data_IF_506841026628
#
_entry.id   IF_506841026628
#
_cell.length_a   1.000
_cell.length_b   1.000
_cell.length_c   1.000
_cell.angle_alpha   90.00
_cell.angle_beta   90.00
_cell.angle_gamma   90.00
#
_symmetry.space_group_name_H-M   'P 1'
#
loop_
_entity.id
_entity.type
_entity.pdbx_description
1 polymer ?
#
# COMPACT_ATOMS: atom_id res chain seq x y z
N UNK A 1 27.72 7.83 8.27
CA UNK A 1 26.85 7.31 7.10
C UNK A 1 25.51 7.29 7.39
N UNK A 2 25.33 6.44 8.33
CA UNK A 2 23.66 5.70 8.62
C UNK A 2 23.05 7.14 9.12
N UNK A 3 23.14 7.50 10.04
CA UNK A 3 22.81 9.13 10.77
C UNK A 3 22.31 9.89 9.64
N UNK A 4 23.43 10.13 8.71
CA UNK A 4 23.30 11.50 7.92
C UNK A 4 22.11 11.03 6.51
N UNK A 5 21.89 9.57 6.57
CA UNK A 5 21.12 8.70 5.59
C UNK A 5 19.95 8.88 6.36
N UNK A 6 19.31 8.76 7.61
CA UNK A 6 18.40 8.71 8.19
C UNK A 6 17.95 9.92 8.13
N UNK A 7 18.62 11.39 8.38
CA UNK A 7 18.02 12.46 8.49
C UNK A 7 17.70 13.07 7.00
N UNK A 8 18.31 12.76 6.02
CA UNK A 8 17.99 13.23 5.08
C UNK A 8 16.66 12.47 4.38
N UNK A 9 16.55 11.10 4.41
CA UNK A 9 15.63 10.82 4.67
C UNK A 9 13.95 11.36 5.31
N UNK A 10 14.07 11.24 6.63
CA UNK A 10 13.41 12.22 7.33
C UNK A 10 13.00 13.49 6.32
N UNK A 11 14.07 14.47 6.03
CA UNK A 11 13.49 15.61 5.92
C UNK A 11 12.97 15.79 4.66
N UNK A 12 13.37 15.01 3.76
CA UNK A 12 12.95 15.08 2.16
C UNK A 12 11.25 14.37 2.55
N UNK A 13 11.08 13.39 3.80
CA UNK A 13 9.52 12.69 3.89
C UNK A 13 8.46 14.08 3.71
N UNK A 14 9.49 15.03 5.33
CA UNK A 14 8.74 15.89 5.59
C UNK A 14 8.65 16.86 4.41
N UNK A 15 9.26 17.34 4.06
CA UNK A 15 9.37 18.18 3.10
C UNK A 15 8.16 17.80 1.95
N UNK A 16 8.24 16.93 1.32
CA UNK A 16 7.07 16.47 0.56
C UNK A 16 5.48 16.25 0.98
N UNK A 17 5.60 15.95 2.22
CA UNK A 17 4.30 16.10 3.13
C UNK A 17 3.58 17.45 3.77
N UNK A 18 4.95 18.55 3.24
CA UNK A 18 4.17 19.65 4.55
C UNK A 18 3.83 20.71 3.55
N UNK A 19 3.39 21.55 4.03
CA UNK A 19 2.68 23.00 2.87
C UNK A 19 3.57 23.82 2.85
N UNK A 20 4.70 24.08 4.08
CA UNK A 20 5.86 25.22 3.75
C UNK A 20 6.69 24.48 4.74
N UNK A 21 8.58 25.06 4.26
CA UNK A 21 9.42 25.05 4.87
C UNK A 21 9.01 25.09 6.27
N UNK A 22 8.76 25.79 7.08
CA UNK A 22 8.68 25.62 8.72
C UNK A 22 7.85 24.61 9.30
N UNK A 23 6.96 24.35 8.60
CA UNK A 23 6.56 22.98 9.34
C UNK A 23 7.06 22.21 8.70
N UNK A 24 7.78 21.73 7.64
CA UNK A 24 8.76 20.14 7.31
C UNK A 24 10.03 20.26 8.68
N UNK A 25 10.29 21.75 8.79
CA UNK A 25 11.42 21.39 9.58
C UNK A 25 11.42 21.44 10.60
N UNK A 26 10.64 22.02 11.17
CA UNK A 26 9.47 21.48 12.96
C UNK A 26 9.14 19.82 12.87
N UNK A 27 8.41 19.05 11.98
CA UNK A 27 8.22 17.89 11.72
C UNK A 27 9.31 17.15 11.49
N UNK A 28 10.17 17.57 11.19
CA UNK A 28 11.66 16.54 11.10
C UNK A 28 12.12 16.53 12.62
N UNK A 29 12.66 17.94 13.23
CA UNK A 29 12.66 18.13 14.71
C UNK A 29 12.15 16.89 15.64
N UNK A 30 10.50 17.55 15.51
CA UNK A 30 9.76 16.67 16.36
C UNK A 30 9.34 15.36 16.33
N UNK A 31 9.75 14.39 14.96
CA UNK A 31 10.34 13.59 14.85
C UNK A 31 11.50 12.79 15.57
N UNK A 32 12.36 13.52 16.36
CA UNK A 32 13.38 12.84 16.75
C UNK A 32 13.45 12.93 18.48
N UNK A 33 13.48 12.31 19.22
CA UNK A 33 14.29 12.63 20.88
C UNK A 33 14.80 13.21 21.06
N UNK A 34 14.80 14.22 22.43
CA UNK A 34 15.63 15.15 23.58
C UNK A 34 17.06 14.46 23.26
N UNK A 35 18.05 15.65 23.04
CA UNK A 35 19.58 14.92 22.84
C UNK A 35 20.14 14.12 21.41
N UNK A 36 18.93 14.01 20.25
CA UNK A 36 19.21 13.41 19.04
C UNK A 36 20.04 14.59 18.65
N UNK A 37 20.83 14.88 17.46
CA UNK A 37 21.34 15.14 16.39
C UNK A 37 19.95 16.26 15.67
N UNK A 38 19.07 15.73 15.43
CA UNK A 38 18.05 15.75 14.25
C UNK A 38 17.32 16.81 15.22
N UNK A 39 16.65 16.87 16.44
CA UNK A 39 16.21 17.61 17.16
C UNK A 39 17.16 18.92 17.41
N UNK A 40 18.28 19.38 17.14
CA UNK A 40 18.81 20.80 17.55
C UNK A 40 19.24 21.35 15.83
N UNK A 41 19.23 20.43 14.92
CA UNK A 41 19.32 21.10 13.60
C UNK A 41 18.78 22.30 13.56
N UNK A 42 19.61 23.25 13.05
CA UNK A 42 19.36 24.50 12.77
C UNK A 42 18.69 24.92 10.99
N UNK A 43 17.76 25.72 10.84
CA UNK A 43 16.68 25.68 9.41
C UNK A 43 17.94 25.97 8.21
N UNK A 44 19.65 26.47 8.59
CA UNK A 44 20.38 26.85 7.98
C UNK A 44 21.06 25.56 7.55
N UNK A 45 20.91 24.34 8.06
CA UNK A 45 21.49 23.25 8.32
C UNK A 45 20.56 22.87 7.46
N UNK A 46 19.61 22.45 7.74
CA UNK A 46 18.34 21.80 7.11
C UNK A 46 18.15 22.40 5.55
N UNK A 47 18.30 23.53 5.06
CA UNK A 47 18.31 23.97 3.81
C UNK A 47 19.46 23.40 3.07
N UNK A 48 20.70 23.65 3.97
CA UNK A 48 22.23 23.16 2.91
C UNK A 48 21.83 21.64 2.92
N UNK A 49 21.26 20.49 3.64
CA UNK A 49 21.59 19.23 3.70
C UNK A 49 19.88 19.24 2.28
N UNK A 50 19.16 19.79 2.25
CA UNK A 50 18.20 19.84 0.99
C UNK A 50 18.30 20.49 -0.01
N UNK A 51 19.18 21.53 -0.53
CA UNK A 51 19.79 21.85 -1.27
C UNK A 51 20.73 20.63 -1.81
N UNK A 52 21.75 20.18 -1.23
CA UNK A 52 22.59 18.96 -1.56
C UNK A 52 21.89 17.75 -2.21
N UNK A 53 20.72 17.52 -1.72
CA UNK A 53 19.79 16.27 -1.99
C UNK A 53 19.40 16.47 -3.67
N UNK A 54 18.66 17.86 -3.68
CA UNK A 54 18.20 18.69 -4.94
C UNK A 54 19.23 18.80 -5.93
N UNK A 55 20.53 19.04 -5.82
CA UNK A 55 21.55 18.83 -6.67
C UNK A 55 21.72 17.44 -7.23
N UNK A 56 21.29 16.48 -6.32
CA UNK A 56 21.21 15.07 -7.36
C UNK A 56 19.86 14.62 -7.58
N UNK A 57 18.31 15.07 -7.51
CA UNK A 57 17.31 14.46 -7.41
C UNK A 57 16.61 16.12 -7.81
N UNK A 58 16.93 16.58 -8.75
CA UNK A 58 16.43 17.98 -9.14
C UNK A 58 14.58 18.25 -10.02
N UNK A 59 14.42 17.13 -9.97
CA UNK A 59 13.12 16.89 -10.13
C UNK A 59 12.03 16.57 -9.24
N UNK A 60 12.51 16.34 -8.35
CA UNK A 60 11.95 16.88 -6.68
C UNK A 60 11.77 18.32 -6.18
N UNK A 61 12.16 19.46 -6.40
CA UNK A 61 12.07 20.09 -6.01
C UNK A 61 10.70 21.40 -5.94
N UNK A 62 9.93 20.86 -7.20
CA UNK A 62 8.74 21.35 -7.25
C UNK A 62 7.47 20.86 -7.05
N UNK A 63 8.40 19.28 -5.97
CA UNK A 63 7.07 18.58 -5.05
C UNK A 63 7.43 19.19 -3.59
N UNK A 64 8.67 19.88 -3.02
CA UNK A 64 8.68 19.85 -1.77
C UNK A 64 7.43 21.01 -1.03
N UNK A 65 7.43 20.62 -0.33
CA UNK A 65 6.36 21.87 0.54
C UNK A 65 4.67 21.92 -0.70
N UNK A 66 4.53 21.29 -1.02
CA UNK A 66 3.31 21.22 -1.74
C UNK A 66 2.55 20.09 -1.20
N UNK A 67 2.03 19.69 -0.25
CA UNK A 67 1.56 18.70 0.53
C UNK A 67 0.93 17.39 -0.36
N UNK A 68 2.43 17.12 -1.31
CA UNK A 68 2.26 15.78 -2.17
C UNK A 68 1.82 14.35 -1.63
N UNK A 69 2.37 14.21 -0.08
CA UNK A 69 1.70 13.41 0.01
C UNK A 69 -0.01 12.77 0.50
N UNK A 70 -0.60 14.28 0.73
CA UNK A 70 -2.16 14.08 0.61
C UNK A 70 -2.85 13.76 -0.65
N UNK A 71 -2.13 14.17 -1.68
CA UNK A 71 -2.42 14.29 -3.23
C UNK A 71 -2.26 12.56 -3.56
N UNK A 72 -1.07 12.06 -3.23
CA UNK A 72 -0.76 10.55 -4.02
C UNK A 72 -1.75 9.86 -3.09
N UNK A 73 -1.94 9.67 -1.67
CA UNK A 73 -2.83 9.02 -0.84
C UNK A 73 -4.17 9.24 -1.47
N UNK A 74 -4.61 10.49 -1.89
CA UNK A 74 -5.63 10.29 -2.50
C UNK A 74 -5.99 10.14 -3.93
N UNK A 75 -5.06 9.45 -4.63
CA UNK A 75 -4.80 8.74 -5.89
C UNK A 75 -5.03 6.95 -5.59
N UNK A 76 -4.16 6.62 -4.15
CA UNK A 76 -4.48 5.25 -4.08
C UNK A 76 -5.40 5.05 -3.57
N UNK A 77 -6.18 6.02 -2.59
CA UNK A 77 -7.47 5.96 -2.58
C UNK A 77 -8.43 5.80 -3.23
N UNK A 78 -8.39 6.07 -4.86
CA UNK A 78 -9.26 6.56 -5.79
C UNK A 78 -8.75 4.48 -7.05
N UNK A 79 -7.40 4.43 -6.69
CA UNK A 79 -7.41 3.61 -7.21
C UNK A 79 -8.04 2.09 -6.28
N UNK A 80 -7.96 2.10 -5.29
CA UNK A 80 -8.64 1.40 -4.16
C UNK A 80 -9.73 1.66 -4.63
N UNK A 81 -10.59 2.66 -4.21
CA UNK A 81 -12.03 1.99 -4.37
C UNK A 81 -12.77 1.53 -5.64
N UNK A 82 -12.08 2.04 -7.36
CA UNK A 82 -12.00 1.49 -8.25
C UNK A 82 -11.82 -0.32 -8.05
N UNK A 83 -11.08 -0.59 -7.53
CA UNK A 83 -10.51 -2.14 -7.60
C UNK A 83 -11.67 -3.03 -6.47
N UNK A 84 -11.91 -2.23 -5.72
CA UNK A 84 -13.07 -2.68 -4.03
C UNK A 84 -14.40 -2.59 -5.11
N UNK A 85 -14.72 -1.65 -6.03
CA UNK A 85 -16.20 -1.72 -6.72
C UNK A 85 -16.11 -2.50 -7.58
N UNK A 86 -14.95 -3.14 -8.20
CA UNK A 86 -14.59 -4.22 -9.56
C UNK A 86 -15.45 -5.56 -8.71
N UNK A 87 -14.76 -5.85 -7.60
CA UNK A 87 -14.94 -6.89 -6.85
C UNK A 87 -16.40 -7.15 -5.65
N UNK A 88 -16.68 -6.12 -5.68
CA UNK A 88 -17.69 -6.11 -4.86
C UNK A 88 -18.81 -6.51 -5.94
N UNK A 89 -19.05 -5.89 -7.39
CA UNK A 89 -19.85 -6.60 -8.51
C UNK A 89 -19.80 -7.63 -8.68
N UNK A 90 -18.84 -8.74 -8.12
CA UNK A 90 -18.38 -9.99 -8.97
C UNK A 90 -18.54 -10.28 -7.27
N UNK A 91 -18.80 -10.29 -6.52
CA UNK A 91 -18.97 -11.05 -4.94
C UNK A 91 -17.78 -12.07 -4.45
N UNK A 92 -16.43 -10.97 -4.87
CA UNK A 92 -15.60 -11.67 -4.65
C UNK A 92 -15.05 -10.95 -3.34
N UNK A 93 -14.48 -11.13 -2.00
CA UNK A 93 -14.18 -10.48 -1.24
C UNK A 93 -12.58 -10.17 -1.15
N UNK A 94 -12.35 -8.61 -1.35
CA UNK A 94 -11.13 -7.87 -1.65
C UNK A 94 -10.72 -7.16 -0.15
N UNK A 95 -9.51 -7.32 0.67
CA UNK A 95 -9.25 -6.72 1.68
C UNK A 95 -7.85 -6.11 0.90
N UNK A 96 -8.19 -4.47 1.23
CA UNK A 96 -6.62 -4.07 1.04
C UNK A 96 -6.06 -3.48 2.13
N UNK A 97 -4.59 -3.63 2.19
CA UNK A 97 -3.59 -3.45 3.14
C UNK A 97 -2.45 -2.45 2.22
N UNK A 98 -2.85 -1.25 2.87
CA UNK A 98 -2.28 0.05 1.93
C UNK A 98 -2.72 0.13 0.39
N UNK A 99 -1.84 -0.26 -0.35
CA UNK A 99 -1.63 -0.27 -1.59
C UNK A 99 -1.53 -1.52 -2.06
N UNK A 100 -1.53 -2.95 -1.32
CA UNK A 100 -1.77 -4.30 -1.53
C UNK A 100 -2.45 -4.44 -0.86
N UNK A 101 -3.02 -5.74 -1.68
CA UNK A 101 -4.63 -6.78 -1.86
C UNK A 101 -4.49 -8.24 -1.56
N UNK A 102 -5.55 -8.36 -0.67
CA UNK A 102 -5.80 -9.97 -0.55
C UNK A 102 -6.68 -10.35 -1.03
N UNK A 103 -6.77 -11.55 -1.67
CA UNK A 103 -7.73 -11.64 -3.13
C UNK A 103 -7.85 -13.50 -2.64
N UNK A 104 -8.64 -13.90 -3.44
CA UNK A 104 -9.03 -15.24 -3.30
C UNK A 104 -7.50 -15.49 -4.79
N UNK A 105 -7.22 -16.63 -4.26
CA UNK A 105 -5.76 -16.86 -5.12
C UNK A 105 -6.24 -17.72 -6.50
N UNK A 106 -7.33 -17.72 -6.75
CA UNK A 106 -7.69 -17.75 -8.15
C UNK A 106 -7.86 -16.48 -8.96
N UNK A 107 -7.82 -15.69 -8.56
CA UNK A 107 -7.77 -14.23 -9.06
C UNK A 107 -6.93 -13.17 -9.05
N UNK A 108 -5.94 -13.59 -8.91
CA UNK A 108 -4.63 -12.83 -8.77
C UNK A 108 -4.57 -12.11 -9.97
N UNK A 109 -4.30 -13.06 -11.40
CA UNK A 109 -4.53 -12.13 -12.63
C UNK A 109 -5.64 -11.61 -12.45
N UNK A 110 -6.57 -11.52 -12.89
CA UNK A 110 -7.71 -10.22 -12.84
C UNK A 110 -7.56 -9.04 -11.42
N UNK A 111 -6.85 -9.49 -10.84
CA UNK A 111 -6.79 -7.98 -9.87
C UNK A 111 -5.58 -7.56 -10.15
N UNK A 112 -4.61 -7.92 -11.04
CA UNK A 112 -3.50 -7.21 -11.35
C UNK A 112 -4.02 -6.34 -12.79
N UNK A 113 -4.94 -6.72 -13.35
CA UNK A 113 -5.48 -6.59 -14.42
C UNK A 113 -6.39 -4.97 -14.01
N UNK A 114 -6.94 -5.22 -12.73
CA UNK A 114 -7.98 -4.42 -12.20
C UNK A 114 -6.96 -3.10 -11.96
N UNK A 115 -5.97 -3.66 -11.28
CA UNK A 115 -5.26 -2.84 -10.68
C UNK A 115 -4.62 -1.42 -11.93
N UNK A 116 -4.10 -2.36 -12.76
CA UNK A 116 -3.20 -1.78 -14.05
C UNK A 116 -4.64 -0.95 -14.83
N UNK A 117 -6.05 -1.15 -14.91
CA UNK A 117 -6.67 -0.03 -15.80
C UNK A 117 -7.06 1.20 -14.37
N UNK A 118 -7.67 0.47 -13.25
CA UNK A 118 -7.49 1.39 -12.10
C UNK A 118 -6.70 2.45 -11.78
N UNK A 119 -5.68 2.22 -12.08
CA UNK A 119 -4.28 3.29 -12.33
C UNK A 119 -4.18 3.92 -12.96
N UNK A 120 -4.07 3.52 -14.38
CA UNK A 120 -4.19 4.05 -15.76
C UNK A 120 -5.43 5.03 -16.28
N UNK A 121 -6.31 4.58 -15.55
CA UNK A 121 -7.02 5.65 -15.21
C UNK A 121 -7.66 7.02 -14.19
N UNK A 122 -6.55 6.71 -13.19
CA UNK A 122 -6.07 7.92 -11.85
C UNK A 122 -5.38 8.41 -12.16
N UNK A 123 -3.86 7.62 -12.66
CA UNK A 123 -2.93 8.67 -13.20
C UNK A 123 -2.52 9.13 -14.27
N UNK A 124 -3.28 8.47 -15.16
CA UNK A 124 -3.36 8.14 -16.92
C UNK A 124 -1.90 7.42 -17.15
N UNK A 125 -1.36 6.39 -16.70
CA UNK A 125 -0.56 5.39 -16.75
C UNK A 125 -0.47 4.08 -15.80
N UNK A 126 -0.65 2.90 -16.54
CA UNK A 126 -0.84 1.53 -15.55
C UNK A 126 0.49 1.43 -15.19
N UNK A 127 0.20 1.31 -13.58
CA UNK A 127 1.25 1.35 -12.22
C UNK A 127 1.89 -0.10 -12.51
N UNK A 128 3.33 -0.29 -12.57
CA UNK A 128 3.69 -1.46 -11.98
C UNK A 128 3.35 -2.59 -11.14
N UNK A 129 2.82 -3.86 -11.07
CA UNK A 129 2.44 -4.23 -9.76
C UNK A 129 3.43 -5.20 -9.45
N UNK A 130 4.06 -5.79 -7.98
CA UNK A 130 4.50 -6.77 -7.28
C UNK A 130 3.52 -7.49 -6.75
N UNK A 131 3.74 -8.80 -6.50
CA UNK A 131 3.44 -9.84 -6.02
C UNK A 131 4.33 -10.68 -5.38
N UNK A 132 4.22 -10.67 -3.67
CA UNK A 132 4.34 -11.95 -3.20
C UNK A 132 4.68 -13.50 -3.46
N UNK A 133 3.61 -13.40 -4.20
CA UNK A 133 3.26 -14.87 -4.77
C UNK A 133 2.35 -15.09 -6.09
N UNK A 134 2.64 -15.65 -6.97
CA UNK A 134 1.93 -16.17 -8.05
C UNK A 134 0.48 -16.66 -8.00
N UNK A 135 -0.51 -15.99 -8.59
CA UNK A 135 -2.14 -16.94 -8.16
C UNK A 135 -2.20 -17.81 -9.17
N UNK A 136 -3.32 -19.02 -8.60
CA UNK A 136 -3.55 -20.17 -9.64
C UNK A 136 -3.77 -19.50 -10.70
N UNK A 137 -3.96 -18.23 -11.15
CA UNK A 137 -4.67 -18.25 -12.73
C UNK A 137 -3.41 -17.34 -13.34
N UNK A 138 -2.39 -17.67 -12.49
CA UNK A 138 -0.92 -17.21 -13.20
C UNK A 138 -0.03 -18.25 -13.22
N UNK A 139 -0.05 -19.23 -12.32
CA UNK A 139 0.60 -20.80 -12.36
C UNK A 139 0.16 -21.49 -13.83
N UNK A 140 1.44 -22.47 -13.62
CA UNK A 140 1.39 -23.71 -14.89
C UNK A 140 0.45 -24.52 -14.04
N UNK A 141 -0.50 -25.31 -14.92
CA UNK A 141 -1.73 -26.17 -14.21
C UNK A 141 -1.02 -27.38 -13.72
N UNK A 142 0.32 -27.60 -13.63
CA UNK A 142 0.71 -28.28 -12.77
C UNK A 142 0.65 -27.72 -11.36
N UNK A 143 0.48 -26.23 -11.06
CA UNK A 143 0.47 -26.32 -9.27
C UNK A 143 -1.24 -26.29 -8.91
N UNK A 144 -2.14 -26.60 -9.76
CA UNK A 144 -3.44 -26.44 -9.71
C UNK A 144 -3.39 -27.74 -8.59
N UNK A 145 -2.90 -28.61 -8.59
CA UNK A 145 -3.31 -29.77 -8.09
C UNK A 145 -3.15 -29.64 -6.14
N UNK A 146 -2.13 -28.86 -5.49
CA UNK A 146 -1.60 -28.70 -4.60
C UNK A 146 -2.36 -27.82 -3.75
N UNK A 147 -3.83 -26.93 -4.82
CA UNK A 147 -4.58 -25.99 -4.53
C UNK A 147 -5.79 -26.84 -4.35
N UNK A 148 -6.25 -28.21 -5.48
CA UNK A 148 -7.19 -28.56 -4.95
C UNK A 148 -6.88 -29.39 -4.04
N UNK A 149 -5.52 -29.76 -2.83
CA UNK A 149 -5.47 -30.79 -2.50
C UNK A 149 -5.60 -29.82 -1.26
N UNK A 150 -5.43 -28.56 -0.95
CA UNK A 150 -5.35 -27.77 0.24
C UNK A 150 -7.03 -27.37 0.28
N UNK A 151 -7.77 -27.82 -0.10
CA UNK A 151 -9.11 -27.32 -0.26
C UNK A 151 -10.01 -28.50 0.20
N UNK A 152 -9.65 -29.69 -0.01
CA UNK A 152 -10.07 -30.74 -0.15
C UNK A 152 -9.67 -30.90 1.80
N UNK A 153 -8.93 -30.36 2.15
CA UNK A 153 -8.25 -30.57 3.68
C UNK A 153 -9.19 -30.44 4.43
N UNK A 154 -9.64 -31.28 5.79
CA UNK A 154 -10.63 -30.98 6.86
C UNK A 154 -10.54 -29.84 7.47
N UNK A 155 -11.63 -29.15 7.47
CA UNK A 155 -11.59 -27.77 8.18
C UNK A 155 -11.55 -27.85 9.53
N UNK A 156 -10.74 -26.85 10.12
CA UNK A 156 -10.38 -26.88 11.81
C UNK A 156 -12.14 -26.89 12.66
N UNK A 157 -12.07 -27.45 13.55
CA UNK A 157 -13.12 -27.05 14.90
C UNK A 157 -13.09 -25.60 14.88
N UNK A 158 -12.49 -24.95 14.98
CA UNK A 158 -12.64 -23.37 14.80
C UNK A 158 -13.26 -22.65 13.80
N UNK A 159 -13.26 -23.36 12.86
CA UNK A 159 -13.33 -22.83 11.62
C UNK A 159 -15.21 -23.30 11.57
N UNK A 160 -15.05 -24.62 11.86
CA UNK A 160 -16.72 -25.12 11.60
C UNK A 160 -17.90 -24.44 12.65
N UNK A 161 -17.19 -23.89 14.00
CA UNK A 161 -17.96 -23.21 14.97
C UNK A 161 -18.05 -21.93 14.53
N UNK A 162 -16.83 -20.97 13.82
CA UNK A 162 -17.63 -19.98 13.21
C UNK A 162 -18.35 -19.78 12.27
N UNK A 163 -18.67 -20.72 11.01
CA UNK A 163 -19.08 -21.07 10.57
C UNK A 163 -20.60 -21.03 10.73
N UNK A 164 -20.75 -22.45 11.46
CA UNK A 164 -22.36 -22.38 12.00
C UNK A 164 -22.84 -20.85 12.59
N UNK A 165 -22.08 -20.00 13.45
CA UNK A 165 -22.22 -19.09 14.20
C UNK A 165 -22.77 -17.78 13.06
N UNK A 166 -21.55 -17.79 12.31
CA UNK A 166 -22.19 -16.68 10.61
C UNK A 166 -23.75 -17.51 10.30
N UNK A 167 -24.04 -18.51 9.71
CA UNK A 167 -24.91 -19.26 9.14
C UNK A 167 -26.54 -18.62 10.37
N UNK A 168 -26.24 -19.00 11.51
CA UNK A 168 -27.03 -18.56 12.66
C UNK A 168 -26.85 -17.48 12.38
N UNK A 169 -26.65 -16.45 12.49
CA UNK A 169 -26.81 -14.83 12.28
C UNK A 169 -27.21 -14.30 11.55
N UNK A 170 -26.95 -14.98 9.74
CA UNK A 170 -27.21 -14.52 8.66
C UNK A 170 -28.23 -14.97 8.51
N UNK A 171 -29.00 -15.76 8.79
CA UNK A 171 -29.88 -17.16 7.89
C UNK A 171 -29.57 -17.90 6.53
N UNK A 172 -28.24 -17.03 6.27
CA UNK A 172 -27.92 -17.84 5.02
C UNK A 172 -26.91 -18.94 4.93
N UNK A 173 -27.01 -20.24 4.62
CA UNK A 173 -25.99 -21.20 4.40
C UNK A 173 -24.69 -20.71 3.44
N UNK A 174 -23.44 -20.97 4.54
CA UNK A 174 -22.16 -20.12 3.03
C UNK A 174 -22.19 -21.76 2.53
N UNK A 175 -22.03 -21.29 1.39
CA UNK A 175 -22.01 -22.35 0.41
C UNK A 175 -20.31 -22.99 -0.01
N UNK A 176 -20.36 -24.19 -0.47
CA UNK A 176 -18.75 -24.85 0.36
C UNK A 176 -18.21 -23.98 -1.67
N UNK A 177 -17.31 -23.48 -1.59
CA UNK A 177 -16.52 -23.28 -2.38
C UNK A 177 -15.76 -24.31 -3.56
N UNK A 178 -16.60 -24.78 -4.65
CA UNK A 178 -16.30 -25.76 -5.51
C UNK A 178 -15.42 -24.89 -6.27
#
# INVERSE_FOLDING_TARGET
MVLQRDLIKKLVLTAINAESKDSAFKSLRDGYPTGHAGKTMTNEQLETLLAAFLERSPHLADLLFTDQGGRLMGLDGRISEFVHRHFCELAVPVLSVHDSYLIDYTRVRELKRVMAVASERVCGVALPTSNQFYGLDEADPEYVQDYIAFRQAARSEGYLRRKAQHEQRTGRPVEAFV
#
